data_IF_210784927699
#
_entry.id   IF_210784927699
#
_cell.length_a   1.000
_cell.length_b   1.000
_cell.length_c   1.000
_cell.angle_alpha   90.00
_cell.angle_beta   90.00
_cell.angle_gamma   90.00
#
_symmetry.space_group_name_H-M   'P 1'
#
loop_
_entity.id
_entity.type
_entity.pdbx_description
1 polymer ?
#
# COMPACT_ATOMS: atom_id res chain seq x y z
N UNK A 1 23.36 38.02 -33.57
CA UNK A 1 22.47 38.03 -35.04
C UNK A 1 21.41 36.92 -34.71
N UNK A 2 20.19 36.96 -34.50
CA UNK A 2 19.10 37.54 -35.01
C UNK A 2 18.65 36.60 -36.34
N UNK A 3 17.63 35.68 -36.63
CA UNK A 3 16.49 35.53 -36.09
C UNK A 3 15.82 34.76 -37.05
N UNK A 4 14.87 33.61 -36.76
CA UNK A 4 13.82 32.96 -37.02
C UNK A 4 12.59 34.03 -37.90
N UNK A 5 11.44 33.18 -38.56
CA UNK A 5 11.24 32.52 -39.55
C UNK A 5 10.73 32.83 -40.49
N UNK A 6 10.14 31.59 -41.47
CA UNK A 6 9.09 31.79 -41.91
C UNK A 6 8.49 31.71 -43.10
N UNK A 7 7.38 30.70 -43.59
CA UNK A 7 6.13 30.87 -44.59
C UNK A 7 6.17 30.77 -46.65
N UNK A 8 6.12 29.81 -47.10
CA UNK A 8 5.36 29.72 -48.17
C UNK A 8 4.10 28.67 -48.28
N UNK A 9 2.85 29.33 -48.65
CA UNK A 9 1.75 28.45 -48.35
C UNK A 9 1.11 28.58 -49.96
N UNK A 10 -0.14 27.14 -49.83
CA UNK A 10 -1.25 26.99 -50.61
C UNK A 10 -1.49 27.27 -52.61
N UNK A 11 -2.31 26.44 -52.90
CA UNK A 11 -2.81 26.77 -53.75
C UNK A 11 -3.77 25.63 -54.49
N UNK A 12 -4.83 24.75 -53.68
CA UNK A 12 -6.54 24.80 -54.14
C UNK A 12 -6.90 23.33 -55.52
N UNK A 13 -7.99 23.11 -55.24
CA UNK A 13 -9.13 23.17 -55.89
C UNK A 13 -9.58 22.04 -55.99
N UNK A 14 -10.63 21.36 -56.65
CA UNK A 14 -12.47 21.39 -56.31
C UNK A 14 -13.14 20.46 -56.80
N UNK A 15 -14.20 20.50 -56.07
CA UNK A 15 -15.66 20.49 -56.61
C UNK A 15 -15.79 18.75 -57.06
N UNK A 16 -16.77 17.92 -56.40
CA UNK A 16 -18.27 17.53 -56.69
C UNK A 16 -18.73 18.07 -58.04
N UNK A 17 -19.80 17.11 -58.29
CA UNK A 17 -20.87 17.10 -57.61
C UNK A 17 -22.23 15.85 -58.01
N UNK A 18 -23.17 15.38 -57.30
CA UNK A 18 -24.42 14.84 -57.59
C UNK A 18 -24.60 13.11 -58.43
N UNK A 19 -25.96 12.64 -57.84
CA UNK A 19 -27.46 12.73 -57.24
C UNK A 19 -27.75 11.43 -57.18
N UNK A 20 -28.68 10.58 -56.85
CA UNK A 20 -29.74 10.18 -57.00
C UNK A 20 -30.65 9.59 -55.79
N UNK A 21 -31.76 9.70 -55.38
CA UNK A 21 -32.89 9.09 -54.58
C UNK A 21 -33.26 7.55 -54.56
N UNK A 22 -33.58 6.95 -53.75
CA UNK A 22 -34.98 6.67 -53.73
C UNK A 22 -35.32 6.04 -52.24
N UNK A 23 -36.45 6.07 -51.29
CA UNK A 23 -37.22 5.08 -50.95
C UNK A 23 -37.22 4.45 -49.76
N UNK A 24 -37.25 4.46 -48.32
CA UNK A 24 -38.58 4.89 -48.04
C UNK A 24 -39.50 3.75 -47.76
N UNK A 25 -39.34 3.02 -46.61
CA UNK A 25 -40.16 2.31 -46.03
C UNK A 25 -40.01 1.91 -44.44
N UNK A 26 -40.62 1.30 -43.68
CA UNK A 26 -41.13 2.06 -42.04
C UNK A 26 -40.13 1.12 -40.84
N UNK A 27 -39.93 2.35 -39.71
CA UNK A 27 -39.11 2.53 -38.74
C UNK A 27 -40.19 0.65 -37.90
N UNK A 28 -39.49 -0.10 -37.18
CA UNK A 28 -40.32 -1.01 -36.47
C UNK A 28 -40.35 -0.15 -34.64
N UNK A 29 -41.64 0.13 -34.37
CA UNK A 29 -41.92 0.57 -33.10
C UNK A 29 -41.04 0.23 -31.76
N UNK A 30 -40.88 1.42 -30.90
CA UNK A 30 -39.77 1.49 -30.03
C UNK A 30 -40.61 0.39 -28.74
N UNK A 31 -40.37 -0.56 -27.84
CA UNK A 31 -41.07 -0.97 -26.95
C UNK A 31 -40.57 -0.30 -25.61
N UNK A 32 -41.57 0.73 -25.35
CA UNK A 32 -42.20 1.35 -24.00
C UNK A 32 -41.19 -0.03 -22.83
N UNK A 33 -40.67 -0.42 -22.19
CA UNK A 33 -40.17 -1.19 -21.10
C UNK A 33 -39.75 -0.12 -19.87
N UNK A 34 -41.17 0.02 -19.33
CA UNK A 34 -40.85 0.74 -17.96
C UNK A 34 -40.71 -0.33 -17.16
N UNK A 35 -39.51 -0.85 -16.32
CA UNK A 35 -39.47 -1.59 -15.45
C UNK A 35 -38.07 -0.85 -14.38
N UNK A 36 -38.72 -0.31 -13.53
CA UNK A 36 -38.59 -0.73 -11.87
C UNK A 36 -37.03 -0.86 -11.42
N UNK A 37 -36.56 0.18 -11.42
CA UNK A 37 -35.10 -0.27 -10.58
C UNK A 37 -35.57 -1.21 -9.20
N UNK A 38 -35.80 -2.59 -9.48
CA UNK A 38 -35.45 -3.50 -8.40
C UNK A 38 -33.96 -3.29 -7.70
N UNK A 39 -34.21 -2.70 -6.49
CA UNK A 39 -33.05 -2.55 -5.56
C UNK A 39 -32.85 -4.18 -5.61
N UNK A 40 -31.82 -4.70 -6.36
CA UNK A 40 -31.07 -6.03 -6.06
C UNK A 40 -30.30 -5.89 -4.63
N UNK A 41 -31.59 -6.50 -4.00
CA UNK A 41 -31.04 -7.29 -2.50
C UNK A 41 -29.39 -7.30 -2.12
N UNK A 42 -29.07 -6.75 -1.32
CA UNK A 42 -27.74 -7.04 -0.80
C UNK A 42 -27.33 -8.53 -0.46
N UNK A 43 -26.61 -9.37 -1.31
CA UNK A 43 -26.84 -10.35 -1.05
C UNK A 43 -25.88 -10.73 0.50
N UNK A 44 -26.37 -10.91 1.34
CA UNK A 44 -25.61 -11.76 2.79
C UNK A 44 -25.18 -12.29 2.55
N UNK A 45 -23.80 -12.64 1.87
CA UNK A 45 -23.01 -14.06 1.94
C UNK A 45 -22.39 -14.10 3.19
N UNK A 46 -23.26 -15.56 3.77
CA UNK A 46 -22.59 -15.77 5.44
C UNK A 46 -21.10 -16.53 4.76
N UNK A 47 -20.26 -15.27 3.89
CA UNK A 47 -18.51 -15.69 4.44
C UNK A 47 -18.01 -16.24 5.40
N UNK A 48 -18.61 -17.47 6.16
CA UNK A 48 -17.28 -18.63 6.93
C UNK A 48 -16.26 -18.96 6.20
N UNK A 49 -16.09 -18.38 4.67
CA UNK A 49 -15.09 -19.15 4.22
C UNK A 49 -13.59 -18.76 4.85
N UNK A 50 -12.91 -19.26 5.04
CA UNK A 50 -11.36 -19.23 5.36
C UNK A 50 -11.12 -18.53 4.67
N UNK A 51 -10.93 -17.21 5.35
CA UNK A 51 -10.15 -15.86 4.54
C UNK A 51 -8.99 -16.03 4.62
N UNK A 52 -7.80 -16.71 3.91
CA UNK A 52 -6.40 -16.02 3.68
C UNK A 52 -6.34 -14.72 3.10
N UNK A 53 -5.00 -15.08 3.87
CA UNK A 53 -4.21 -13.53 3.87
C UNK A 53 -4.28 -12.90 2.62
N UNK A 54 -4.22 -13.93 1.25
CA UNK A 54 -4.80 -12.77 0.22
C UNK A 54 -5.90 -12.57 -0.50
N UNK A 55 -6.66 -13.30 0.46
CA UNK A 55 -8.57 -12.75 0.60
C UNK A 55 -7.93 -11.50 1.29
N UNK A 56 -7.62 -11.21 2.37
CA UNK A 56 -8.10 -10.32 2.71
C UNK A 56 -7.29 -8.78 2.22
N UNK A 57 -6.18 -8.99 1.20
CA UNK A 57 -5.57 -7.96 0.40
C UNK A 57 -6.41 -7.58 -0.80
N UNK A 58 -7.06 -8.66 -1.24
CA UNK A 58 -7.83 -8.57 -2.59
C UNK A 58 -9.37 -8.00 -1.81
N UNK A 59 -9.63 -8.14 -0.89
CA UNK A 59 -10.82 -7.07 0.05
C UNK A 59 -10.81 -6.11 0.36
N UNK A 60 -9.12 -5.82 0.24
CA UNK A 60 -8.90 -4.48 1.38
C UNK A 60 -8.56 -3.48 -0.54
N UNK A 61 -8.35 -3.70 -1.50
CA UNK A 61 -8.03 -3.48 -2.49
C UNK A 61 -8.22 -2.00 -2.95
N UNK A 62 -9.50 -1.54 -2.52
CA UNK A 62 -9.89 -0.48 -2.64
C UNK A 62 -8.76 1.13 -1.17
N UNK A 63 -8.28 0.05 -0.68
CA UNK A 63 -7.17 1.18 0.25
C UNK A 63 -5.84 1.08 -0.26
N UNK A 64 -5.73 0.28 -1.25
CA UNK A 64 -4.34 0.19 -1.55
C UNK A 64 -3.33 -0.19 -0.73
N UNK A 65 -3.56 -1.67 -0.33
CA UNK A 65 -3.15 -2.40 0.77
C UNK A 65 -1.45 -3.01 0.54
N UNK A 66 -0.90 -3.03 1.25
CA UNK A 66 0.13 -3.65 1.00
C UNK A 66 0.81 -3.95 2.36
N UNK A 67 1.51 -5.47 2.43
CA UNK A 67 1.89 -6.18 3.73
C UNK A 67 3.55 -5.32 3.86
N UNK A 68 3.90 -4.50 4.87
CA UNK A 68 4.92 -3.90 5.47
C UNK A 68 5.74 -4.60 6.63
N UNK A 69 7.11 -3.81 6.95
CA UNK A 69 7.40 -4.25 8.79
C UNK A 69 8.09 -5.74 7.73
N UNK A 70 8.33 -6.47 9.09
CA UNK A 70 9.23 -7.56 9.09
C UNK A 70 9.31 -8.70 7.72
N UNK A 71 7.94 -8.77 7.36
CA UNK A 71 7.92 -9.88 6.72
C UNK A 71 8.39 -10.39 5.24
N UNK A 72 8.31 -9.24 4.82
CA UNK A 72 8.57 -8.54 3.45
C UNK A 72 10.16 -8.68 3.15
N UNK A 73 10.74 -8.45 4.06
CA UNK A 73 11.80 -8.34 4.28
C UNK A 73 13.00 -9.06 4.79
N UNK A 74 11.87 -10.12 5.46
CA UNK A 74 12.78 -12.27 5.64
C UNK A 74 13.28 -11.87 7.11
N UNK A 75 12.74 -10.80 8.23
CA UNK A 75 13.66 -10.75 9.39
C UNK A 75 11.76 -10.79 10.68
N UNK A 76 10.82 -11.89 10.26
CA UNK A 76 10.06 -12.15 10.93
C UNK A 76 10.53 -13.06 11.66
N UNK A 77 9.83 -12.78 13.05
CA UNK A 77 10.02 -14.09 14.15
C UNK A 77 8.61 -15.01 13.82
N UNK A 78 8.54 -16.10 14.88
CA UNK A 78 7.29 -16.67 14.80
C UNK A 78 6.18 -15.89 15.47
N UNK A 79 6.60 -15.25 16.38
CA UNK A 79 5.81 -14.30 17.39
C UNK A 79 5.41 -12.76 16.34
N UNK A 80 6.25 -12.55 15.02
CA UNK A 80 5.73 -11.31 14.53
C UNK A 80 4.64 -11.51 14.09
N UNK A 81 3.74 -10.41 13.96
CA UNK A 81 2.47 -9.91 13.62
C UNK A 81 2.77 -9.98 11.74
N UNK A 82 1.40 -9.60 11.21
CA UNK A 82 1.65 -9.41 9.78
C UNK A 82 1.07 -7.74 9.25
N UNK A 83 2.14 -7.37 9.48
CA UNK A 83 1.43 -5.54 9.18
C UNK A 83 0.82 -5.45 7.97
N UNK A 84 -0.31 -4.71 7.51
CA UNK A 84 -0.67 -4.45 6.65
C UNK A 84 -1.02 -3.18 6.50
N UNK A 85 -0.49 -1.99 5.67
CA UNK A 85 -0.50 -0.77 5.35
C UNK A 85 -1.67 -0.31 4.43
N UNK A 86 -2.63 0.41 4.59
CA UNK A 86 -3.30 0.70 3.84
C UNK A 86 -3.89 2.28 3.76
N UNK A 87 -3.98 3.05 2.32
CA UNK A 87 -4.53 4.78 2.03
C UNK A 87 -5.90 4.66 2.68
N UNK A 88 -6.34 5.27 3.34
CA UNK A 88 -7.67 5.49 4.15
C UNK A 88 -8.49 6.97 4.37
N UNK A 89 -8.51 7.47 3.77
CA UNK A 89 -8.89 9.19 3.57
C UNK A 89 -9.90 9.42 4.41
N UNK A 90 -11.04 8.26 4.71
CA UNK A 90 -12.18 8.26 5.46
C UNK A 90 -11.78 7.18 7.06
N UNK A 91 -11.36 7.29 7.79
CA UNK A 91 -11.06 6.11 9.20
C UNK A 91 -12.35 5.72 9.66
N UNK A 92 -13.38 6.15 9.62
CA UNK A 92 -14.95 5.49 10.30
C UNK A 92 -15.00 4.62 9.10
N UNK A 93 -15.50 4.84 7.67
CA UNK A 93 -15.86 4.31 6.73
C UNK A 93 -14.66 2.64 6.65
N UNK A 94 -13.23 2.88 6.83
CA UNK A 94 -12.59 1.98 6.79
C UNK A 94 -12.73 0.91 7.46
N UNK A 95 -13.00 1.57 8.78
CA UNK A 95 -13.25 0.69 10.26
C UNK A 95 -13.85 -0.09 9.91
N UNK A 96 -15.10 -0.03 9.30
CA UNK A 96 -16.89 -0.46 9.19
C UNK A 96 -16.56 -1.56 7.81
N UNK A 97 -15.61 -1.39 6.89
CA UNK A 97 -15.23 -2.02 6.02
C UNK A 97 -14.36 -3.30 6.31
N UNK A 98 -13.43 -2.99 7.01
CA UNK A 98 -12.14 -3.79 7.53
C UNK A 98 -13.60 -4.93 8.71
N UNK A 99 -14.42 -4.11 9.35
CA UNK A 99 -15.13 -4.82 10.25
C UNK A 99 -16.25 -5.84 9.60
N UNK A 100 -16.67 -5.84 8.49
CA UNK A 100 -17.53 -6.23 7.64
C UNK A 100 -16.63 -7.26 6.99
N UNK A 101 -15.30 -6.90 6.63
CA UNK A 101 -14.30 -7.71 5.80
C UNK A 101 -14.12 -8.82 6.40
N UNK A 102 -13.69 -8.53 7.81
CA UNK A 102 -13.06 -10.12 8.71
C UNK A 102 -13.95 -10.23 9.59
N UNK A 103 -15.37 -10.35 9.73
CA UNK A 103 -16.38 -11.00 10.51
C UNK A 103 -15.84 -11.44 11.70
N UNK A 104 -16.25 -12.94 12.07
CA UNK A 104 -15.56 -13.61 13.44
C UNK A 104 -14.17 -13.15 13.69
N UNK A 105 -12.90 -12.65 13.18
CA UNK A 105 -11.73 -12.42 12.77
C UNK A 105 -11.22 -11.30 13.41
N UNK A 106 -12.34 -10.33 13.98
CA UNK A 106 -12.17 -8.87 14.35
C UNK A 106 -11.74 -8.92 16.02
N UNK A 107 -10.41 -8.56 16.45
CA UNK A 107 -10.29 -8.46 17.78
C UNK A 107 -10.85 -7.12 18.12
N UNK A 108 -9.95 -6.09 17.79
CA UNK A 108 -10.19 -4.63 18.17
C UNK A 108 -9.83 -3.74 17.31
N UNK A 109 -10.06 -2.14 17.17
CA UNK A 109 -9.37 -1.23 16.84
C UNK A 109 -9.15 0.28 17.86
N UNK A 110 -8.66 1.13 17.29
CA UNK A 110 -8.15 2.50 18.04
C UNK A 110 -7.58 3.38 16.96
N UNK A 111 -7.93 4.19 17.37
CA UNK A 111 -7.15 5.77 16.78
C UNK A 111 -5.95 6.04 17.01
N UNK A 112 -4.94 5.87 16.19
CA UNK A 112 -3.73 6.76 17.01
C UNK A 112 -3.70 8.27 16.29
N UNK A 113 -3.06 9.07 17.17
CA UNK A 113 -3.03 10.71 17.02
C UNK A 113 -1.39 10.86 16.22
N UNK A 114 -1.81 10.35 15.31
CA UNK A 114 -0.82 10.56 14.16
C UNK A 114 -1.19 11.85 13.34
N UNK A 115 0.12 12.75 12.67
CA UNK A 115 -0.43 13.59 11.45
C UNK A 115 -0.05 13.10 10.26
N UNK A 116 -0.67 12.79 9.43
CA UNK A 116 -2.70 12.81 9.77
C UNK A 116 -3.06 11.26 10.84
N UNK A 117 -4.08 11.76 11.19
CA UNK A 117 -4.42 10.64 12.66
C UNK A 117 -4.63 8.96 11.24
N UNK A 118 -4.51 7.89 12.44
CA UNK A 118 -4.73 6.69 11.84
C UNK A 118 -5.45 5.72 12.46
N UNK A 119 -6.14 5.00 11.75
CA UNK A 119 -6.56 3.67 12.68
C UNK A 119 -5.48 2.46 12.42
N UNK A 120 -5.68 2.08 13.93
CA UNK A 120 -5.32 0.61 13.77
C UNK A 120 -6.12 -0.40 14.00
N UNK A 121 -6.27 -1.67 13.38
CA UNK A 121 -7.40 -2.66 13.31
C UNK A 121 -6.43 -3.87 13.51
N UNK A 122 -6.82 -4.59 14.85
CA UNK A 122 -6.04 -5.92 14.80
C UNK A 122 -6.93 -6.83 14.67
N UNK A 123 -6.68 -7.45 13.88
CA UNK A 123 -7.27 -8.87 13.54
C UNK A 123 -6.73 -10.48 14.07
N UNK A 124 -7.13 -11.71 13.88
CA UNK A 124 -6.94 -12.93 14.11
C UNK A 124 -7.46 -14.16 13.38
N UNK A 125 -6.39 -14.28 12.82
CA UNK A 125 -6.61 -15.43 11.87
C UNK A 125 -5.74 -16.98 12.02
N UNK A 126 -6.29 -18.03 12.42
CA UNK A 126 -5.74 -19.65 12.57
C UNK A 126 -4.76 -18.95 13.58
N UNK A 127 -4.42 -18.60 14.99
CA UNK A 127 -3.73 -17.81 15.57
C UNK A 127 -2.48 -16.99 15.28
N UNK A 128 -2.64 -16.26 13.97
CA UNK A 128 -2.16 -15.47 13.62
C UNK A 128 -2.61 -13.78 13.73
N UNK A 129 -1.92 -12.87 14.72
CA UNK A 129 -2.31 -12.03 14.46
C UNK A 129 -1.89 -11.11 13.12
N UNK A 130 -3.18 -10.05 12.92
CA UNK A 130 -2.86 -8.89 11.66
C UNK A 130 -3.34 -7.87 12.24
N UNK A 131 -2.36 -7.11 11.88
CA UNK A 131 -2.25 -5.15 12.18
C UNK A 131 -2.88 -4.86 10.86
N UNK A 132 -4.04 -4.06 10.77
CA UNK A 132 -4.53 -3.45 9.31
C UNK A 132 -3.98 -2.01 9.97
N UNK A 133 -3.84 -1.17 9.48
CA UNK A 133 -3.04 -0.17 9.38
C UNK A 133 -3.77 1.00 8.99
N UNK A 134 -4.39 2.12 8.85
CA UNK A 134 -5.06 2.98 7.93
C UNK A 134 -5.23 4.32 8.02
N UNK A 135 -4.18 5.05 7.48
CA UNK A 135 -3.99 6.72 7.41
C UNK A 135 -4.26 7.49 6.18
N UNK A 136 -4.79 8.65 6.35
CA UNK A 136 -4.93 9.58 5.03
C UNK A 136 -3.53 9.90 4.58
N UNK A 137 -2.66 9.06 4.18
CA UNK A 137 -1.31 9.18 3.44
C UNK A 137 -0.97 7.85 2.65
N UNK A 138 -0.75 8.07 1.20
CA UNK A 138 -1.03 7.05 0.20
C UNK A 138 0.43 6.04 0.74
N UNK A 139 0.27 4.68 1.04
CA UNK A 139 1.27 3.59 1.42
C UNK A 139 3.12 4.01 1.42
N UNK A 140 2.88 4.59 0.12
CA UNK A 140 4.10 4.82 0.05
C UNK A 140 5.25 5.94 0.83
N UNK A 141 4.14 6.52 1.00
CA UNK A 141 4.65 7.51 1.98
C UNK A 141 4.60 7.23 3.73
N UNK A 142 4.16 6.46 4.14
CA UNK A 142 3.23 5.61 5.75
C UNK A 142 5.41 5.47 6.37
N UNK A 143 5.07 5.57 7.03
CA UNK A 143 6.66 5.59 7.92
C UNK A 143 6.77 3.91 8.08
N UNK A 144 5.65 3.09 8.60
CA UNK A 144 6.48 1.29 8.42
C UNK A 144 6.65 1.55 7.21
N UNK A 145 6.12 1.87 5.70
CA UNK A 145 6.57 1.31 4.27
C UNK A 145 7.81 2.50 4.21
N UNK A 146 7.94 2.88 4.19
CA UNK A 146 9.73 3.89 4.18
C UNK A 146 10.85 2.75 5.20
N UNK A 147 10.24 2.78 6.47
CA UNK A 147 11.24 1.90 7.51
C UNK A 147 11.81 0.60 6.43
N UNK A 148 10.63 0.04 5.89
CA UNK A 148 10.83 -1.47 5.53
C UNK A 148 11.57 -1.14 4.31
N UNK A 149 11.59 -0.22 3.55
CA UNK A 149 12.41 0.18 2.50
C UNK A 149 13.98 0.21 2.65
N UNK A 150 14.51 1.14 3.91
CA UNK A 150 15.29 1.38 4.42
C UNK A 150 16.28 0.33 5.25
N UNK A 151 15.31 -0.50 6.15
CA UNK A 151 15.66 -1.78 6.22
C UNK A 151 16.18 -2.85 5.48
N UNK A 152 15.32 -3.07 4.85
CA UNK A 152 15.62 -3.80 3.32
C UNK A 152 16.29 -3.60 2.85
N UNK A 153 17.29 -2.32 2.25
CA UNK A 153 18.42 -1.58 1.60
C UNK A 153 19.60 -1.93 2.77
N UNK A 154 19.89 -1.85 4.02
CA UNK A 154 20.54 -2.18 4.83
C UNK A 154 20.85 -3.56 4.59
N UNK A 155 19.88 -4.67 4.51
CA UNK A 155 20.11 -5.99 4.79
C UNK A 155 20.85 -6.17 3.08
N UNK A 156 20.22 -5.37 2.39
CA UNK A 156 21.15 -5.83 0.67
C UNK A 156 22.33 -5.41 0.74
N UNK A 157 22.65 -4.39 1.60
CA UNK A 157 24.05 -4.11 1.78
C UNK A 157 25.19 -4.63 2.71
N UNK A 158 24.76 -4.59 3.63
CA UNK A 158 25.32 -5.46 4.81
C UNK A 158 24.86 -6.82 5.12
N UNK A 159 24.13 -7.42 4.26
CA UNK A 159 24.17 -9.10 4.09
C UNK A 159 23.89 -9.63 5.25
N UNK A 160 24.13 -10.95 5.25
CA UNK A 160 23.51 -11.63 6.51
C UNK A 160 24.14 -11.83 7.65
N UNK A 161 24.92 -11.10 7.75
CA UNK A 161 25.63 -10.87 9.11
C UNK A 161 24.66 -9.54 9.85
N UNK A 162 24.16 -8.61 9.35
CA UNK A 162 22.69 -7.97 9.58
C UNK A 162 21.81 -8.51 10.52
N UNK A 163 21.43 -9.44 9.13
CA UNK A 163 20.19 -10.20 9.20
C UNK A 163 20.13 -10.97 10.76
N UNK A 164 21.16 -11.50 10.81
CA UNK A 164 21.40 -12.57 11.96
C UNK A 164 21.44 -11.45 12.92
N UNK A 165 22.41 -10.53 13.53
CA UNK A 165 22.21 -9.09 14.03
C UNK A 165 20.92 -8.74 14.82
N UNK A 166 20.51 -8.44 13.69
CA UNK A 166 18.83 -7.93 13.58
C UNK A 166 18.16 -9.31 14.23
N UNK A 167 18.15 -10.50 13.92
CA UNK A 167 17.12 -11.47 14.45
C UNK A 167 17.59 -12.28 15.65
N UNK A 168 18.76 -11.82 16.40
CA UNK A 168 19.33 -11.97 17.73
C UNK A 168 18.56 -11.04 18.59
N UNK A 169 18.46 -10.08 18.18
CA UNK A 169 17.62 -8.63 18.82
C UNK A 169 16.24 -8.90 18.39
N UNK A 170 15.76 -8.96 17.61
CA UNK A 170 14.54 -9.76 17.68
C UNK A 170 13.38 -10.55 18.58
N UNK A 171 14.62 -11.65 18.97
CA UNK A 171 14.43 -13.32 19.98
C UNK A 171 14.11 -12.03 21.38
N UNK A 172 14.70 -10.92 21.46
CA UNK A 172 14.14 -10.05 22.67
C UNK A 172 12.39 -9.58 22.77
N UNK A 173 11.98 -9.49 21.43
CA UNK A 173 10.52 -8.90 21.55
C UNK A 173 10.98 -7.53 21.05
N UNK A 174 11.76 -6.95 20.63
CA UNK A 174 12.16 -5.75 20.73
C UNK A 174 11.53 -5.69 19.29
N UNK A 175 10.79 -4.80 18.33
CA UNK A 175 10.33 -4.30 17.12
C UNK A 175 11.64 -3.71 16.25
N UNK A 176 11.09 -4.47 14.90
CA UNK A 176 12.15 -4.18 13.72
C UNK A 176 12.77 -2.72 13.81
N UNK A 177 12.80 -1.88 14.02
CA UNK A 177 13.09 -0.54 13.99
C UNK A 177 14.22 -0.40 14.88
N UNK A 178 14.31 -0.67 16.36
CA UNK A 178 14.84 -1.33 17.40
C UNK A 178 15.71 -1.99 17.15
N UNK A 179 15.46 -3.16 16.21
CA UNK A 179 16.85 -4.04 16.48
C UNK A 179 17.29 -3.42 15.48
N UNK A 180 17.23 -2.87 14.61
CA UNK A 180 17.98 -2.64 13.42
C UNK A 180 18.81 -1.13 13.77
N UNK A 181 18.51 -0.18 14.60
CA UNK A 181 19.26 0.60 15.50
C UNK A 181 20.26 0.04 16.40
N UNK A 182 20.21 -0.72 17.12
CA UNK A 182 20.77 -2.12 18.17
C UNK A 182 22.46 -2.08 17.12
N UNK A 183 21.79 -3.10 16.36
CA UNK A 183 22.09 -4.09 15.65
C UNK A 183 23.22 -2.72 14.92
N UNK A 184 23.17 -2.23 13.94
CA UNK A 184 24.02 -0.92 13.36
C UNK A 184 24.60 -0.04 14.56
N UNK A 185 24.65 -0.30 15.94
CA UNK A 185 24.98 1.00 17.15
C UNK A 185 24.10 2.51 16.78
N UNK A 186 23.69 2.68 15.96
CA UNK A 186 22.91 3.93 15.72
C UNK A 186 22.47 4.10 17.01
N UNK A 187 23.53 5.58 17.75
CA UNK A 187 23.50 6.55 18.68
C UNK A 187 22.72 7.52 18.57
N UNK A 188 21.45 7.59 17.68
CA UNK A 188 20.25 8.05 17.41
C UNK A 188 18.77 8.13 18.26
N UNK A 189 18.36 9.09 18.96
CA UNK A 189 17.34 9.59 19.94
C UNK A 189 16.47 8.36 19.62
N UNK A 190 15.78 8.43 19.23
CA UNK A 190 14.24 7.64 18.53
C UNK A 190 14.75 6.70 17.52
N UNK A 191 14.30 5.17 17.75
CA UNK A 191 15.09 4.19 16.67
C UNK A 191 14.27 4.26 15.39
N UNK A 192 13.06 4.86 15.09
CA UNK A 192 12.20 5.05 14.62
C UNK A 192 12.64 6.23 13.55
N UNK A 193 12.88 7.61 13.62
CA UNK A 193 13.08 8.54 13.37
C UNK A 193 14.81 8.46 12.98
N UNK A 194 15.69 7.89 13.66
CA UNK A 194 17.26 7.23 13.46
C UNK A 194 16.99 6.71 11.69
N UNK A 195 16.41 5.74 11.44
CA UNK A 195 16.20 4.98 10.47
C UNK A 195 15.76 5.58 9.05
N UNK A 196 14.79 6.59 9.33
CA UNK A 196 14.27 7.54 8.49
C UNK A 196 15.26 8.45 7.82
N UNK A 197 16.18 8.96 8.72
CA UNK A 197 17.40 10.12 8.44
C UNK A 197 18.07 9.25 7.42
N UNK A 198 18.24 7.99 7.05
CA UNK A 198 19.17 7.05 6.34
C UNK A 198 18.52 7.46 5.16
N UNK A 199 16.97 7.25 4.66
CA UNK A 199 16.66 7.27 3.99
C UNK A 199 16.91 8.13 2.79
N UNK A 200 17.41 9.01 2.86
CA UNK A 200 18.67 10.27 1.75
C UNK A 200 20.19 10.03 1.04
N UNK A 201 20.38 8.75 2.06
CA UNK A 201 22.01 8.73 2.11
C UNK A 201 22.37 7.64 0.69
N UNK A 202 22.96 8.37 0.39
CA UNK A 202 23.61 6.96 -1.05
C UNK A 202 24.37 5.82 -0.43
N UNK A 203 24.12 4.87 -0.88
CA UNK A 203 24.71 3.53 -0.92
C UNK A 203 26.02 3.32 -0.75
N UNK A 204 26.77 3.99 -1.14
CA UNK A 204 28.25 4.51 -0.58
C UNK A 204 28.37 4.73 1.07
N UNK A 205 27.62 6.56 1.06
CA UNK A 205 27.28 7.09 2.20
C UNK A 205 26.80 6.31 3.54
N UNK A 206 26.34 5.08 3.25
CA UNK A 206 25.60 4.36 3.91
C UNK A 206 26.81 3.31 4.09
N UNK A 207 27.40 2.87 3.60
CA UNK A 207 29.09 1.81 3.79
C UNK A 207 29.63 2.90 4.25
N UNK A 208 30.16 3.53 4.42
CA UNK A 208 31.43 4.63 4.75
C UNK A 208 30.96 5.00 6.17
N UNK A 209 29.40 5.36 6.35
CA UNK A 209 28.81 6.13 7.60
C UNK A 209 28.38 4.60 8.80
N UNK A 210 28.27 3.25 8.85
CA UNK A 210 27.95 2.89 9.03
C UNK A 210 28.90 1.30 9.22
N UNK A 211 29.11 1.15 10.48
CA UNK A 211 30.08 -0.43 10.66
C UNK A 211 29.32 -1.56 10.57
N UNK A 212 29.36 -2.50 9.31
CA UNK A 212 29.20 -3.38 9.02
C UNK A 212 29.55 -5.00 9.87
N UNK A 213 30.25 -4.46 10.78
CA UNK A 213 30.55 -5.34 11.79
C UNK A 213 29.15 -5.10 13.07
N UNK A 214 28.80 -6.33 13.39
CA UNK A 214 27.82 -6.72 14.08
C UNK A 214 28.23 -6.31 15.28
N UNK A 215 27.75 -5.71 16.44
CA UNK A 215 27.74 -5.51 17.75
C UNK A 215 26.87 -6.73 18.21
N UNK A 216 27.82 -7.56 18.69
CA UNK A 216 27.56 -8.91 19.38
C UNK A 216 26.80 -8.30 21.10
#
# INVERSE_FOLDING_TARGET
MRSSPDSTAILRTSRVPSSRRANGLPMPLRPKVSRTFTTTALRRVHHHELMDLGALIRALAEYQPAIVGSMPIGVQTPNSDIDIACHASDLISFEQTVKTIAGGAWVASHRRNTQPPASVIMLRFEGTQIEVFGQALPVVQQDAFRHMLVEGRLLRLFGENLRQAVMVRKASRQGTEHAFAEALGLELGNPYDALLTLEGLSDAALVDALDPTPRI
#
